data_IF_624596246188
#
_entry.id   IF_624596246188
#
_cell.length_a   1.000
_cell.length_b   1.000
_cell.length_c   1.000
_cell.angle_alpha   90.00
_cell.angle_beta   90.00
_cell.angle_gamma   90.00
#
_symmetry.space_group_name_H-M   'P 1'
#
loop_
_entity.id
_entity.type
_entity.pdbx_description
1 polymer ?
#
# COMPACT_ATOMS: atom_id res chain seq x y z
N UNK A 1 -52.16 41.77 33.95
CA UNK A 1 -51.70 40.35 34.42
C UNK A 1 -52.46 39.61 33.57
N UNK A 2 -53.78 39.76 32.88
CA UNK A 2 -54.06 38.89 32.06
C UNK A 2 -53.69 38.57 30.59
N UNK A 3 -53.11 39.77 29.99
CA UNK A 3 -52.81 39.85 28.79
C UNK A 3 -50.77 38.96 28.98
N UNK A 4 -50.05 39.07 29.43
CA UNK A 4 -48.65 38.59 29.99
C UNK A 4 -48.52 36.98 30.14
N UNK A 5 -50.18 36.79 30.95
CA UNK A 5 -50.13 34.72 30.92
C UNK A 5 -50.65 34.73 29.56
N UNK A 6 -51.27 35.28 28.87
CA UNK A 6 -52.01 34.52 27.47
C UNK A 6 -50.17 34.27 26.19
N UNK A 7 -49.44 35.70 26.51
CA UNK A 7 -48.05 35.55 25.70
C UNK A 7 -47.29 34.61 26.10
N UNK A 8 -47.21 34.13 27.45
CA UNK A 8 -46.02 33.41 28.04
C UNK A 8 -46.93 31.76 27.47
N UNK A 9 -47.96 31.71 27.05
CA UNK A 9 -48.78 30.48 27.23
C UNK A 9 -48.44 30.25 25.45
N UNK A 10 -48.99 31.22 24.59
CA UNK A 10 -48.77 31.66 23.29
C UNK A 10 -47.30 30.88 23.04
N UNK A 11 -46.24 31.82 23.60
CA UNK A 11 -44.68 31.34 23.71
C UNK A 11 -44.40 29.70 24.04
N UNK A 12 -44.51 29.26 25.36
CA UNK A 12 -44.72 28.14 25.61
C UNK A 12 -45.28 26.71 24.90
N UNK A 13 -46.33 27.06 24.02
CA UNK A 13 -47.05 26.10 23.21
C UNK A 13 -46.21 26.10 21.79
N UNK A 14 -45.78 27.02 21.08
CA UNK A 14 -45.42 27.32 20.06
C UNK A 14 -43.46 26.77 20.11
N UNK A 15 -42.66 26.90 21.42
CA UNK A 15 -41.66 26.25 21.44
C UNK A 15 -41.97 24.70 21.83
N UNK A 16 -42.98 24.23 22.57
CA UNK A 16 -43.20 22.55 22.44
C UNK A 16 -43.52 22.57 21.06
N UNK A 17 -44.07 22.88 19.89
CA UNK A 17 -44.20 22.40 18.91
C UNK A 17 -42.99 22.61 17.63
N UNK A 18 -41.77 22.97 18.31
CA UNK A 18 -40.42 22.62 16.78
C UNK A 18 -39.74 21.53 17.49
N UNK A 19 -40.01 20.44 17.81
CA UNK A 19 -39.07 19.48 17.58
C UNK A 19 -39.10 19.38 16.53
N UNK A 20 -37.69 20.29 15.78
CA UNK A 20 -37.39 19.52 14.08
C UNK A 20 -37.15 17.68 14.96
N UNK A 21 -38.00 17.24 13.78
CA UNK A 21 -37.27 15.81 13.83
C UNK A 21 -36.40 16.36 12.77
N UNK A 22 -35.05 15.89 12.78
CA UNK A 22 -34.00 15.73 12.10
C UNK A 22 -34.59 14.60 10.77
N UNK A 23 -33.99 15.10 10.12
CA UNK A 23 -34.81 14.30 8.54
C UNK A 23 -33.69 12.80 8.80
N UNK A 24 -34.79 12.00 9.48
CA UNK A 24 -33.85 10.75 9.50
C UNK A 24 -33.38 10.35 7.90
N UNK A 25 -31.95 10.45 7.37
CA UNK A 25 -31.45 10.18 6.48
C UNK A 25 -32.59 8.69 6.40
N UNK A 26 -33.37 9.06 4.83
CA UNK A 26 -34.06 7.64 4.69
C UNK A 26 -33.28 6.39 4.23
N UNK A 27 -32.65 5.63 4.67
CA UNK A 27 -31.77 5.12 4.05
C UNK A 27 -32.44 3.86 3.64
N UNK A 28 -32.88 3.91 2.43
CA UNK A 28 -33.96 3.12 1.78
C UNK A 28 -33.50 1.48 1.95
N UNK A 29 -32.21 1.00 2.00
CA UNK A 29 -31.63 0.19 2.27
C UNK A 29 -31.53 -0.69 3.55
N UNK A 30 -32.68 -0.47 4.16
CA UNK A 30 -32.48 -1.30 6.07
C UNK A 30 -32.74 -2.62 5.45
N UNK A 31 -32.05 -3.05 7.01
CA UNK A 31 -32.66 -5.32 7.30
C UNK A 31 -33.39 -4.97 6.96
N UNK A 32 -34.84 -4.53 6.91
CA UNK A 32 -36.17 -4.44 7.33
C UNK A 32 -36.81 -4.81 5.79
N UNK A 33 -36.27 -3.98 4.97
CA UNK A 33 -36.39 -3.88 3.33
C UNK A 33 -36.07 -5.06 3.16
N UNK A 34 -34.42 -5.48 2.98
CA UNK A 34 -33.98 -6.66 2.34
C UNK A 34 -35.23 -7.89 3.05
N UNK A 35 -35.28 -8.23 4.23
CA UNK A 35 -35.83 -9.33 4.46
C UNK A 35 -37.31 -9.35 3.57
N UNK A 36 -37.94 -7.94 3.62
CA UNK A 36 -39.46 -8.18 3.05
C UNK A 36 -39.09 -8.25 1.40
N UNK A 37 -37.95 -8.14 0.91
CA UNK A 37 -38.06 -7.79 -0.36
C UNK A 37 -37.17 -9.41 -0.52
N UNK A 38 -36.26 -10.06 0.05
CA UNK A 38 -36.09 -11.28 0.06
C UNK A 38 -37.87 -12.28 0.02
N UNK A 39 -38.49 -12.02 1.02
CA UNK A 39 -39.74 -12.98 1.20
C UNK A 39 -40.61 -12.54 -0.49
N UNK A 40 -40.83 -11.43 -0.24
CA UNK A 40 -41.59 -10.99 -2.33
C UNK A 40 -41.27 -11.48 -3.29
N UNK A 41 -39.75 -11.50 -3.53
CA UNK A 41 -39.16 -12.13 -4.62
C UNK A 41 -38.22 -13.03 -4.73
N UNK A 42 -37.89 -13.67 -3.82
CA UNK A 42 -37.19 -15.03 -3.60
C UNK A 42 -35.98 -14.09 -4.32
N UNK A 43 -34.46 -14.50 -3.47
CA UNK A 43 -33.40 -14.59 -3.71
C UNK A 43 -33.08 -15.91 -5.13
N UNK A 44 -32.55 -15.51 -5.71
CA UNK A 44 -31.58 -16.39 -6.65
C UNK A 44 -31.04 -17.45 -6.08
N UNK A 45 -30.85 -18.92 -6.41
CA UNK A 45 -30.44 -20.14 -5.53
C UNK A 45 -28.87 -20.19 -6.01
N UNK A 46 -28.52 -19.86 -5.35
CA UNK A 46 -26.47 -19.97 -5.26
C UNK A 46 -26.05 -21.59 -6.14
N UNK A 47 -25.04 -21.37 -7.30
CA UNK A 47 -24.84 -22.33 -7.43
C UNK A 47 -23.92 -23.62 -6.74
N UNK A 48 -23.38 -24.74 -6.77
CA UNK A 48 -23.01 -25.69 -5.91
C UNK A 48 -21.84 -25.17 -5.81
N UNK A 49 -21.33 -24.58 -6.64
CA UNK A 49 -19.72 -24.22 -7.16
C UNK A 49 -19.52 -22.93 -6.15
N UNK A 50 -20.37 -22.02 -5.95
CA UNK A 50 -20.16 -21.24 -4.32
C UNK A 50 -20.58 -21.48 -3.02
N UNK A 51 -21.45 -22.29 -2.81
CA UNK A 51 -21.63 -23.32 -2.00
C UNK A 51 -20.48 -24.33 -1.11
N UNK A 52 -19.49 -24.99 -2.09
CA UNK A 52 -18.90 -25.98 -1.66
C UNK A 52 -17.12 -25.28 -1.59
N UNK A 53 -17.09 -24.08 -2.62
CA UNK A 53 -15.02 -23.38 -2.99
C UNK A 53 -14.37 -24.16 -2.53
N UNK A 54 -14.29 -25.62 -3.61
CA UNK A 54 -13.02 -26.24 -3.88
C UNK A 54 -12.39 -26.66 -4.69
N UNK A 55 -11.58 -27.04 -4.86
CA UNK A 55 -10.16 -27.15 -6.49
C UNK A 55 -11.37 -27.28 -7.39
N UNK A 56 -12.38 -27.81 -7.36
CA UNK A 56 -13.48 -28.44 -8.42
C UNK A 56 -14.40 -27.86 -8.79
N UNK A 57 -15.12 -27.05 -7.68
CA UNK A 57 -16.17 -26.12 -7.71
C UNK A 57 -15.56 -24.66 -7.08
N UNK A 58 -15.14 -23.95 -7.83
CA UNK A 58 -15.03 -22.46 -7.39
C UNK A 58 -15.86 -21.15 -7.84
N UNK A 59 -16.15 -20.37 -7.43
CA UNK A 59 -16.74 -19.11 -7.70
C UNK A 59 -16.27 -18.26 -6.69
N UNK A 60 -16.51 -16.64 -7.28
CA UNK A 60 -16.51 -15.25 -6.58
C UNK A 60 -17.96 -15.21 -5.62
N UNK A 61 -18.13 -15.42 -4.93
CA UNK A 61 -18.64 -14.72 -3.70
C UNK A 61 -19.68 -13.37 -3.83
N UNK A 62 -20.15 -12.85 -4.00
CA UNK A 62 -20.33 -11.25 -4.03
C UNK A 62 -22.44 -11.07 -3.67
N UNK A 63 -21.94 -9.71 -3.43
CA UNK A 63 -24.17 -9.43 -3.44
C UNK A 63 -24.69 -9.26 -4.43
N UNK A 64 -25.80 -9.66 -4.67
CA UNK A 64 -26.53 -9.55 -6.27
C UNK A 64 -26.39 -7.85 -6.66
N UNK A 65 -26.25 -7.82 -7.80
CA UNK A 65 -26.50 -6.36 -7.52
C UNK A 65 -27.96 -5.59 -8.33
N UNK A 66 -28.55 -6.22 -7.09
CA UNK A 66 -29.93 -5.18 -6.96
C UNK A 66 -29.71 -3.61 -5.74
N UNK A 67 -31.08 -2.78 -6.14
CA UNK A 67 -31.25 -1.66 -5.76
C UNK A 67 -30.56 -1.46 -4.31
N UNK A 68 -30.40 -2.95 -3.61
CA UNK A 68 -30.03 -2.58 -2.39
C UNK A 68 -28.93 -3.65 -1.47
N UNK A 69 -28.61 -4.50 -2.76
CA UNK A 69 -27.71 -5.84 -2.54
C UNK A 69 -27.89 -6.61 -1.30
N UNK A 70 -29.44 -6.80 -1.56
CA UNK A 70 -29.92 -7.90 -0.63
C UNK A 70 -30.41 -9.78 -1.00
N UNK A 71 -29.30 -9.88 -1.70
CA UNK A 71 -29.79 -11.54 -2.02
C UNK A 71 -28.11 -11.63 -2.50
N UNK A 72 -27.86 -12.73 -2.92
CA UNK A 72 -26.12 -13.00 -2.75
C UNK A 72 -25.78 -13.73 -3.88
N UNK A 73 -25.04 -13.12 -4.55
CA UNK A 73 -24.25 -13.45 -6.00
C UNK A 73 -23.14 -14.31 -6.21
N UNK A 74 -23.65 -15.63 -7.42
CA UNK A 74 -22.49 -16.63 -7.83
C UNK A 74 -22.01 -15.96 -9.03
N UNK A 75 -20.55 -15.94 -9.35
CA UNK A 75 -20.14 -16.05 -10.80
C UNK A 75 -19.45 -17.47 -10.47
N UNK A 76 -19.48 -18.31 -11.49
CA UNK A 76 -18.83 -19.64 -11.64
C UNK A 76 -17.31 -19.00 -12.37
N UNK A 77 -16.32 -19.99 -11.76
CA UNK A 77 -15.17 -19.71 -12.78
C UNK A 77 -14.96 -20.63 -14.08
N UNK A 78 -15.38 -19.96 -15.03
CA UNK A 78 -14.83 -20.72 -16.17
C UNK A 78 -12.99 -21.11 -16.32
N UNK A 79 -12.75 -22.23 -16.35
CA UNK A 79 -11.48 -23.17 -16.63
C UNK A 79 -10.98 -22.37 -18.34
N UNK A 80 -9.15 -22.63 -17.88
CA UNK A 80 -8.78 -22.12 -19.08
C UNK A 80 -8.99 -22.97 -20.89
N UNK A 81 -9.35 -22.04 -21.70
CA UNK A 81 -9.97 -22.57 -23.17
C UNK A 81 -11.25 -22.98 -22.92
N UNK A 82 -12.19 -22.21 -21.81
CA UNK A 82 -13.26 -22.80 -21.93
C UNK A 82 -14.32 -21.34 -22.52
N UNK A 83 -15.38 -20.83 -23.32
CA UNK A 83 -15.87 -20.27 -23.80
C UNK A 83 -16.35 -19.22 -23.35
N UNK A 84 -16.22 -18.08 -23.41
CA UNK A 84 -16.72 -16.90 -22.05
C UNK A 84 -17.07 -15.90 -23.51
N UNK A 85 -17.62 -14.66 -23.05
CA UNK A 85 -18.52 -13.67 -23.62
C UNK A 85 -17.92 -12.35 -23.47
N UNK A 86 -17.35 -11.48 -23.63
CA UNK A 86 -17.18 -10.35 -23.61
C UNK A 86 -18.09 -9.51 -23.29
N UNK A 87 -18.73 -9.13 -21.95
CA UNK A 87 -19.75 -8.29 -21.85
C UNK A 87 -19.73 -6.74 -22.54
N UNK A 88 -21.39 -6.48 -23.00
CA UNK A 88 -21.96 -5.66 -23.88
C UNK A 88 -22.51 -5.10 -22.65
N UNK A 89 -22.23 -3.34 -22.85
CA UNK A 89 -23.00 -2.48 -21.62
C UNK A 89 -24.31 -2.45 -21.24
N UNK A 90 -24.98 -3.61 -22.13
CA UNK A 90 -26.40 -3.24 -21.72
C UNK A 90 -27.35 -4.82 -21.43
N UNK A 91 -26.28 -5.82 -21.32
CA UNK A 91 -26.88 -7.44 -20.59
C UNK A 91 -26.48 -8.07 -19.28
N UNK A 92 -27.55 -8.80 -19.37
CA UNK A 92 -27.99 -9.45 -18.04
C UNK A 92 -26.50 -9.71 -17.03
N UNK A 93 -27.08 -9.91 -15.83
CA UNK A 93 -26.04 -9.53 -14.89
C UNK A 93 -25.34 -10.84 -15.09
N UNK A 94 -23.70 -11.08 -15.19
CA UNK A 94 -22.84 -12.16 -15.92
C UNK A 94 -22.97 -13.28 -15.42
N UNK A 95 -23.43 -14.69 -14.97
CA UNK A 95 -23.35 -15.83 -14.30
C UNK A 95 -22.16 -16.42 -14.14
N UNK A 96 -21.00 -16.40 -15.00
CA UNK A 96 -19.73 -16.85 -14.99
C UNK A 96 -18.89 -15.90 -15.71
N UNK A 97 -17.75 -16.33 -14.90
CA UNK A 97 -16.58 -15.22 -15.07
C UNK A 97 -15.05 -15.98 -15.48
N UNK A 98 -13.88 -15.49 -16.38
CA UNK A 98 -12.74 -16.59 -16.22
C UNK A 98 -12.23 -16.52 -15.09
N UNK A 99 -11.76 -17.78 -14.84
CA UNK A 99 -11.13 -18.36 -13.17
C UNK A 99 -9.52 -17.21 -13.03
N UNK A 100 -9.41 -17.57 -11.74
CA UNK A 100 -8.45 -16.38 -11.25
C UNK A 100 -6.81 -16.93 -12.20
N UNK A 101 -6.44 -16.27 -12.48
CA UNK A 101 -5.24 -15.37 -13.59
C UNK A 101 -5.82 -15.71 -15.23
N UNK A 102 -6.80 -15.57 -15.30
CA UNK A 102 -7.77 -15.74 -17.01
C UNK A 102 -8.34 -14.72 -17.39
N UNK A 103 -8.17 -13.99 -18.39
CA UNK A 103 -9.19 -13.34 -19.07
C UNK A 103 -9.66 -13.67 -20.26
N UNK A 104 -10.76 -12.91 -20.99
CA UNK A 104 -11.94 -13.41 -21.63
C UNK A 104 -11.46 -12.69 -22.94
N UNK A 105 -10.49 -13.49 -23.81
CA UNK A 105 -9.96 -13.48 -24.95
C UNK A 105 -10.02 -13.38 -26.34
N UNK A 106 -10.54 -12.78 -27.48
CA UNK A 106 -11.46 -13.20 -28.49
C UNK A 106 -10.33 -13.84 -29.09
N UNK A 107 -10.64 -15.15 -30.17
CA UNK A 107 -9.46 -15.83 -31.22
C UNK A 107 -10.28 -15.36 -32.04
N UNK A 108 -9.45 -15.71 -33.71
CA UNK A 108 -9.55 -15.61 -34.82
C UNK A 108 -10.90 -15.72 -35.71
N UNK A 109 -11.54 -16.90 -34.85
CA UNK A 109 -12.73 -17.43 -34.86
C UNK A 109 -14.43 -16.74 -34.68
N UNK A 110 -14.05 -15.25 -33.89
CA UNK A 110 -14.89 -14.87 -33.35
C UNK A 110 -15.70 -15.17 -31.90
N UNK A 111 -14.57 -16.25 -31.34
CA UNK A 111 -14.87 -17.18 -30.51
C UNK A 111 -13.95 -16.46 -29.54
N UNK A 112 -14.94 -15.85 -28.03
CA UNK A 112 -13.92 -15.26 -27.26
C UNK A 112 -13.54 -16.97 -25.84
N UNK A 113 -12.80 -17.13 -25.48
CA UNK A 113 -11.81 -18.42 -24.46
C UNK A 113 -11.42 -17.47 -23.43
N UNK A 114 -11.53 -17.90 -22.42
CA UNK A 114 -10.43 -17.59 -21.17
C UNK A 114 -9.18 -18.25 -21.10
N UNK A 115 -8.05 -17.37 -21.64
CA UNK A 115 -6.75 -17.54 -21.52
C UNK A 115 -5.58 -16.80 -20.75
N UNK A 116 -4.80 -17.41 -20.46
CA UNK A 116 -4.10 -16.84 -19.38
C UNK A 116 -4.04 -15.23 -19.45
N UNK A 117 -3.79 -14.28 -18.54
CA UNK A 117 -3.74 -12.99 -19.07
C UNK A 117 -2.51 -12.62 -18.32
N UNK A 118 -2.31 -11.89 -20.27
CA UNK A 118 -0.75 -10.72 -20.03
C UNK A 118 -0.80 -9.37 -19.55
N UNK A 119 0.22 -9.23 -18.41
CA UNK A 119 0.94 -8.29 -17.86
C UNK A 119 1.82 -8.70 -17.51
N UNK A 120 2.83 -6.83 -17.47
CA UNK A 120 3.86 -7.43 -16.92
C UNK A 120 4.51 -8.36 -15.58
N UNK A 121 3.19 -8.36 -14.78
CA UNK A 121 3.69 -9.40 -13.45
C UNK A 121 3.70 -10.67 -14.23
N UNK A 122 2.59 -11.34 -15.17
CA UNK A 122 2.29 -12.50 -15.67
C UNK A 122 3.52 -12.76 -17.05
N UNK A 123 3.94 -12.15 -17.48
CA UNK A 123 4.80 -12.35 -18.10
C UNK A 123 6.84 -12.38 -17.61
N UNK A 124 6.76 -11.79 -16.16
CA UNK A 124 7.89 -11.81 -15.42
C UNK A 124 7.89 -13.10 -14.69
N UNK A 125 6.62 -13.78 -14.79
CA UNK A 125 6.66 -14.80 -14.35
C UNK A 125 7.03 -15.94 -15.20
N UNK A 126 6.48 -15.75 -16.44
CA UNK A 126 7.03 -16.83 -17.96
C UNK A 126 8.41 -16.85 -17.63
N UNK A 127 8.95 -15.21 -17.88
CA UNK A 127 10.49 -15.28 -17.46
C UNK A 127 11.46 -16.54 -16.71
N UNK A 128 10.64 -16.10 -15.75
CA UNK A 128 11.47 -16.92 -14.28
C UNK A 128 11.03 -18.12 -14.59
N UNK A 129 9.69 -18.64 -14.88
CA UNK A 129 9.86 -20.07 -15.00
C UNK A 129 10.88 -20.89 -16.46
N UNK A 130 10.66 -20.03 -17.18
CA UNK A 130 11.31 -20.64 -18.68
C UNK A 130 12.79 -20.32 -17.95
N UNK A 131 13.23 -19.66 -17.34
CA UNK A 131 14.77 -19.07 -17.13
C UNK A 131 15.64 -20.80 -15.96
N UNK A 132 14.20 -20.96 -14.66
CA UNK A 132 13.91 -21.88 -14.14
C UNK A 132 14.28 -23.12 -14.96
N UNK A 133 14.00 -23.66 -15.69
CA UNK A 133 13.76 -24.83 -16.97
C UNK A 133 14.91 -25.12 -17.57
N UNK A 134 15.38 -23.38 -18.06
CA UNK A 134 16.81 -23.76 -19.02
C UNK A 134 18.05 -23.43 -17.68
N UNK A 135 17.48 -23.92 -16.26
CA UNK A 135 18.48 -23.56 -15.27
C UNK A 135 19.47 -22.16 -15.32
N UNK A 136 19.07 -21.37 -15.75
CA UNK A 136 19.70 -19.83 -16.03
C UNK A 136 19.29 -19.17 -14.76
N UNK A 137 19.04 -19.58 -13.54
CA UNK A 137 18.08 -18.69 -12.81
C UNK A 137 19.04 -18.33 -11.67
N UNK A 138 19.07 -17.07 -11.20
CA UNK A 138 19.93 -16.45 -10.15
C UNK A 138 19.90 -17.03 -8.66
N UNK A 139 20.50 -17.14 -7.71
CA UNK A 139 21.05 -17.86 -6.78
C UNK A 139 19.53 -17.56 -5.81
N UNK A 140 19.48 -15.96 -5.74
CA UNK A 140 18.46 -15.78 -4.53
C UNK A 140 17.38 -14.81 -5.46
N UNK A 141 17.08 -15.73 -6.74
CA UNK A 141 16.23 -14.64 -7.73
C UNK A 141 15.20 -15.52 -7.29
N UNK A 142 13.97 -14.49 -6.71
CA UNK A 142 12.29 -15.05 -6.52
C UNK A 142 11.47 -14.72 -7.73
N UNK A 143 10.32 -16.05 -7.64
CA UNK A 143 9.66 -15.45 -8.90
C UNK A 143 8.66 -14.55 -8.53
N UNK A 144 8.08 -13.98 -9.17
CA UNK A 144 7.35 -13.22 -8.79
C UNK A 144 6.02 -12.96 -8.18
N UNK A 145 5.37 -12.84 -7.82
CA UNK A 145 4.13 -13.00 -7.50
C UNK A 145 2.95 -12.09 -7.95
N UNK A 146 2.27 -12.91 -8.19
CA UNK A 146 1.11 -11.70 -8.89
C UNK A 146 -0.03 -11.88 -8.58
N UNK A 147 -1.37 -11.48 -8.55
CA UNK A 147 -2.83 -11.06 -7.65
C UNK A 147 -3.26 -11.98 -8.38
N UNK A 148 -4.70 -12.62 -8.70
CA UNK A 148 -6.27 -13.33 -9.71
C UNK A 148 -5.96 -12.01 -10.87
N UNK A 149 -5.75 -11.19 -10.56
CA UNK A 149 -6.13 -10.33 -11.56
C UNK A 149 -4.58 -9.91 -12.70
N UNK A 150 -3.55 -11.09 -12.22
CA UNK A 150 -2.31 -10.70 -13.27
C UNK A 150 -1.77 -9.47 -12.53
N UNK A 151 -1.57 -8.83 -11.66
CA UNK A 151 -1.61 -7.66 -10.80
C UNK A 151 -0.16 -8.17 -9.65
N UNK A 152 1.07 -7.23 -9.63
CA UNK A 152 2.13 -7.83 -8.82
C UNK A 152 1.24 -7.74 -7.33
N UNK A 153 1.92 -8.71 -6.86
CA UNK A 153 1.56 -8.79 -5.40
C UNK A 153 2.11 -7.65 -4.45
N UNK A 154 0.95 -7.16 -3.52
CA UNK A 154 1.82 -6.13 -2.83
C UNK A 154 2.90 -5.87 -1.80
N UNK A 155 3.75 -6.93 -1.93
CA UNK A 155 4.79 -6.66 -1.47
C UNK A 155 5.92 -7.78 -1.81
N UNK A 156 7.16 -7.81 -1.92
CA UNK A 156 8.32 -8.20 -2.23
C UNK A 156 9.32 -8.88 -1.25
N UNK A 157 10.22 -10.03 -1.11
CA UNK A 157 11.03 -10.20 -0.19
C UNK A 157 12.17 -10.44 -0.52
N UNK A 158 13.34 -9.81 -0.27
CA UNK A 158 14.55 -10.29 -0.57
C UNK A 158 15.20 -11.32 0.29
N UNK A 159 15.43 -12.78 0.43
CA UNK A 159 15.89 -13.34 1.41
C UNK A 159 17.11 -13.34 2.14
N UNK A 160 17.15 -12.82 3.12
CA UNK A 160 17.90 -12.26 4.58
C UNK A 160 18.13 -11.12 4.10
N UNK A 161 17.62 -10.37 3.59
CA UNK A 161 17.35 -8.56 3.41
C UNK A 161 16.18 -7.88 3.82
N UNK A 162 15.32 -7.32 3.20
CA UNK A 162 14.08 -7.01 3.80
C UNK A 162 12.63 -7.36 2.73
N UNK A 163 11.87 -7.31 3.38
CA UNK A 163 10.55 -7.06 2.68
C UNK A 163 10.53 -5.62 2.53
N UNK A 164 9.61 -5.23 1.44
CA UNK A 164 8.92 -4.15 0.82
C UNK A 164 8.05 -4.26 0.69
N UNK A 165 7.21 -3.06 0.30
CA UNK A 165 5.93 -2.85 -0.24
C UNK A 165 5.91 -2.74 -1.86
N UNK A 166 4.83 -3.14 -2.80
CA UNK A 166 4.60 -3.05 -4.22
C UNK A 166 3.68 -2.45 -4.46
N UNK A 167 3.42 -1.54 -5.60
CA UNK A 167 2.27 -1.20 -5.99
C UNK A 167 1.81 -2.25 -7.38
N UNK A 168 0.61 -1.95 -7.84
CA UNK A 168 0.19 -3.05 -8.66
C UNK A 168 0.91 -3.12 -10.28
N UNK A 169 1.68 -2.18 -10.38
CA UNK A 169 2.22 -2.14 -11.18
C UNK A 169 4.27 -2.49 -11.49
N UNK A 170 4.52 -3.14 -10.26
CA UNK A 170 5.40 -3.49 -9.83
C UNK A 170 6.46 -2.78 -9.38
N UNK A 171 6.25 -1.36 -9.32
CA UNK A 171 6.96 -0.25 -8.53
C UNK A 171 6.57 -0.46 -6.79
N UNK A 172 8.19 -0.11 -6.20
CA UNK A 172 8.44 -0.26 -4.55
C UNK A 172 7.57 1.26 -4.42
N UNK A 173 6.85 0.93 -3.35
CA UNK A 173 6.16 2.09 -2.48
C UNK A 173 6.42 1.70 -0.63
N UNK A 174 5.76 2.98 -0.46
CA UNK A 174 6.54 2.74 0.95
C UNK A 174 6.19 1.34 1.81
N UNK A 175 6.83 1.41 3.01
CA UNK A 175 6.49 0.41 3.65
C UNK A 175 7.71 -0.68 4.07
N UNK A 176 8.46 -1.26 4.71
CA UNK A 176 9.98 -2.04 4.42
C UNK A 176 9.88 -2.26 5.97
N UNK A 177 10.41 -3.65 6.20
CA UNK A 177 10.79 -4.63 7.35
C UNK A 177 11.75 -5.98 7.17
N UNK A 178 12.49 -5.69 8.05
CA UNK A 178 13.53 -6.60 7.74
C UNK A 178 13.25 -8.38 7.92
N UNK A 179 13.26 -8.88 7.31
CA UNK A 179 13.00 -10.26 6.61
C UNK A 179 14.01 -11.35 6.85
N UNK A 180 13.65 -11.82 8.48
CA UNK A 180 14.30 -13.08 9.22
C UNK A 180 13.24 -14.09 8.88
N UNK A 181 11.75 -14.05 9.30
CA UNK A 181 10.99 -15.47 8.41
C UNK A 181 9.92 -15.27 8.18
N UNK A 182 9.30 -16.31 7.78
CA UNK A 182 7.98 -16.21 7.35
C UNK A 182 6.88 -15.58 7.91
N UNK A 183 6.89 -15.03 9.31
CA UNK A 183 5.72 -14.05 9.72
C UNK A 183 6.14 -12.52 9.54
N UNK A 184 7.58 -12.62 9.28
CA UNK A 184 7.47 -11.07 8.67
C UNK A 184 6.63 -10.60 7.60
N UNK A 185 6.39 -12.05 6.36
CA UNK A 185 5.84 -11.82 5.29
C UNK A 185 4.38 -11.50 5.58
N UNK A 186 3.61 -12.04 6.51
CA UNK A 186 1.82 -11.99 7.13
C UNK A 186 1.91 -10.60 7.79
N UNK A 187 3.17 -9.83 8.19
CA UNK A 187 2.66 -8.31 8.44
C UNK A 187 2.95 -7.40 7.11
N UNK A 188 3.00 -7.69 6.34
CA UNK A 188 3.04 -6.79 4.99
C UNK A 188 2.20 -7.25 4.06
N UNK A 189 1.13 -6.78 4.48
CA UNK A 189 -0.79 -6.97 4.25
C UNK A 189 -0.38 -5.65 2.73
N UNK A 190 0.60 -4.78 3.34
CA UNK A 190 0.84 -3.32 2.76
C UNK A 190 -0.56 -2.49 2.06
N UNK A 191 -1.74 -2.91 2.98
CA UNK A 191 -2.60 -2.20 2.66
C UNK A 191 -3.25 -0.51 2.65
N UNK A 192 -2.60 -0.48 3.58
CA UNK A 192 -2.42 1.40 4.11
C UNK A 192 -1.08 2.19 2.91
N UNK A 193 -0.27 1.41 2.38
CA UNK A 193 0.93 1.99 1.72
C UNK A 193 -0.09 1.98 0.02
N UNK A 194 -0.73 0.93 -0.07
CA UNK A 194 -1.74 0.79 -1.49
C UNK A 194 -2.72 1.84 -1.75
N UNK A 195 -3.34 2.38 -0.68
CA UNK A 195 -4.28 3.22 -0.80
C UNK A 195 -3.49 4.32 -0.57
N UNK A 196 -2.81 5.03 0.13
CA UNK A 196 -1.99 5.48 0.01
C UNK A 196 -1.49 6.23 -1.65
N UNK A 197 -1.03 4.85 -2.50
CA UNK A 197 -0.61 5.12 -3.44
C UNK A 197 -1.62 5.48 -4.52
N UNK A 198 -2.67 4.59 -3.77
CA UNK A 198 -3.98 4.68 -5.01
C UNK A 198 -4.51 6.65 -4.82
N UNK A 199 -4.46 7.22 -3.67
CA UNK A 199 -5.12 8.25 -3.44
C UNK A 199 -3.71 9.43 -4.18
N UNK A 200 -2.97 9.09 -4.30
CA UNK A 200 -1.88 10.22 -4.94
C UNK A 200 -1.98 10.11 -6.45
N UNK A 201 -2.76 8.70 -6.48
CA UNK A 201 -2.54 8.61 -8.66
C UNK A 201 -3.81 9.27 -8.82
N UNK A 202 -5.20 9.44 -7.78
CA UNK A 202 -6.43 10.17 -8.05
C UNK A 202 -6.74 11.13 -7.47
N UNK A 203 -6.16 11.77 -6.09
CA UNK A 203 -5.81 13.42 -5.71
C UNK A 203 -4.74 13.86 -6.23
N UNK A 204 -5.12 15.31 -6.71
CA UNK A 204 -3.60 16.26 -7.18
C UNK A 204 -2.82 16.84 -6.06
N UNK A 205 -1.94 16.07 -6.39
CA UNK A 205 -0.76 15.81 -5.18
C UNK A 205 -0.46 17.63 -5.16
N UNK A 206 -0.56 18.54 -6.37
CA UNK A 206 0.01 19.78 -6.20
C UNK A 206 -0.96 21.04 -5.41
N UNK A 207 -2.24 19.93 -4.74
CA UNK A 207 -2.97 21.05 -4.31
C UNK A 207 -2.78 21.19 -3.45
N UNK A 208 -2.50 22.63 -2.49
CA UNK A 208 -1.94 23.54 -0.82
C UNK A 208 -2.20 22.62 0.04
N UNK A 209 -3.42 21.44 -0.04
CA UNK A 209 -3.59 20.44 0.97
C UNK A 209 -3.05 19.17 0.80
N UNK A 210 -2.61 18.99 0.16
CA UNK A 210 -1.99 18.06 -0.05
C UNK A 210 -0.33 17.95 -0.49
N UNK A 211 -0.32 19.18 0.06
CA UNK A 211 1.46 19.41 -0.06
C UNK A 211 1.20 20.03 1.45
N UNK A 212 0.44 20.48 2.24
CA UNK A 212 0.96 20.10 3.73
C UNK A 212 0.43 19.19 4.70
N UNK A 213 -0.18 17.92 3.89
CA UNK A 213 -0.62 16.67 4.50
C UNK A 213 0.09 15.60 4.22
N UNK A 214 1.07 15.13 4.47
CA UNK A 214 1.96 13.66 4.00
C UNK A 214 1.73 12.38 4.07
N UNK A 215 0.03 12.21 4.67
CA UNK A 215 -1.20 11.49 4.55
C UNK A 215 -2.16 11.49 4.52
N UNK A 216 -2.41 11.91 2.64
CA UNK A 216 -3.26 12.37 1.95
C UNK A 216 -4.95 11.39 2.34
N UNK A 217 -4.58 10.40 3.23
CA UNK A 217 -5.84 9.21 3.60
C UNK A 217 -5.97 8.71 4.77
N UNK A 218 -4.93 8.01 4.80
CA UNK A 218 -4.33 7.33 6.31
C UNK A 218 -3.32 6.71 6.87
N UNK A 219 -2.88 7.60 7.78
CA UNK A 219 -1.54 7.05 8.34
C UNK A 219 -1.15 5.76 8.50
N UNK A 220 -0.10 5.38 7.95
CA UNK A 220 0.61 4.06 8.18
C UNK A 220 1.84 3.84 9.05
N UNK A 221 2.10 2.72 8.87
CA UNK A 221 2.47 2.26 10.08
C UNK A 221 4.15 1.68 9.34
N UNK A 222 5.52 1.54 9.72
CA UNK A 222 6.88 1.58 8.91
C UNK A 222 6.86 0.22 7.90
N UNK A 223 5.65 -0.37 8.10
CA UNK A 223 5.68 -2.10 7.40
C UNK A 223 4.93 -1.93 6.52
N UNK A 224 3.71 -0.61 6.07
CA UNK A 224 2.98 -0.46 5.23
C UNK A 224 1.14 -1.02 5.43
N UNK A 225 1.36 -1.39 6.50
CA UNK A 225 -0.06 -1.27 7.25
C UNK A 225 -0.73 -0.10 7.99
N UNK A 226 -1.86 0.26 8.15
CA UNK A 226 -2.65 1.16 8.87
C UNK A 226 -2.34 1.23 10.32
N UNK A 227 -1.91 2.66 10.56
CA UNK A 227 -1.73 2.53 11.73
C UNK A 227 -2.99 2.26 12.62
N UNK A 228 -3.27 1.68 13.99
CA UNK A 228 -3.90 1.57 14.48
C UNK A 228 -4.60 2.33 15.49
N UNK A 229 -3.83 3.38 15.42
CA UNK A 229 -4.91 4.88 15.51
C UNK A 229 -4.81 5.78 14.72
N UNK A 230 -5.88 5.98 14.00
CA UNK A 230 -6.60 7.27 12.78
C UNK A 230 -7.26 8.53 13.42
N UNK A 231 -5.91 9.48 13.42
CA UNK A 231 -6.98 10.69 13.69
C UNK A 231 -7.16 11.26 12.21
N UNK A 232 -8.53 12.59 12.26
CA UNK A 232 -8.81 13.08 11.46
C UNK A 232 -8.48 14.96 11.41
N UNK A 233 -8.00 15.47 10.43
CA UNK A 233 -7.39 16.63 10.77
C UNK A 233 -8.03 17.97 11.06
N UNK A 234 -7.12 18.58 12.09
CA UNK A 234 -7.30 19.59 13.19
C UNK A 234 -7.28 19.79 14.35
N UNK A 235 -6.85 20.54 15.07
CA UNK A 235 -6.88 20.70 16.66
C UNK A 235 -7.67 20.56 17.62
N UNK A 236 -8.80 20.16 16.89
CA UNK A 236 -10.16 19.20 17.33
C UNK A 236 -10.33 18.16 16.55
N UNK A 237 -9.34 17.12 16.35
CA UNK A 237 -9.77 16.20 15.34
C UNK A 237 -10.34 14.97 16.28
N UNK A 238 -11.16 14.17 16.26
CA UNK A 238 -11.37 12.84 16.58
C UNK A 238 -10.46 11.71 15.83
N UNK A 239 -9.98 11.35 16.88
CA UNK A 239 -9.15 9.66 16.86
C UNK A 239 -9.69 8.31 17.03
N UNK A 240 -10.08 7.33 15.89
CA UNK A 240 -10.57 6.29 16.41
C UNK A 240 -9.82 4.90 16.37
N UNK A 241 -10.06 3.76 16.45
CA UNK A 241 -8.86 2.78 16.31
C UNK A 241 -9.82 2.14 15.54
N UNK A 242 -8.81 1.72 13.84
CA UNK A 242 -8.84 0.94 12.84
C UNK A 242 -8.05 -0.61 12.54
N UNK A 243 -8.86 -1.17 12.09
CA UNK A 243 -8.21 -2.54 11.62
C UNK A 243 -6.96 -2.15 10.87
N UNK A 244 -6.12 -2.98 11.43
CA UNK A 244 -4.53 -2.62 10.91
C UNK A 244 -4.03 -2.51 8.94
N UNK A 245 -4.79 -4.10 8.69
CA UNK A 245 -4.93 -4.60 7.62
C UNK A 245 -5.82 -3.75 6.44
N UNK A 246 -7.23 -3.72 7.21
CA UNK A 246 -8.64 -3.19 6.41
C UNK A 246 -8.26 -1.77 6.31
N UNK A 247 -7.69 -1.05 7.02
CA UNK A 247 -8.36 0.40 7.86
C UNK A 247 -9.68 0.55 8.14
N UNK A 248 -10.18 -0.35 8.32
CA UNK A 248 -12.12 -0.02 8.53
C UNK A 248 -11.89 -0.09 10.23
N UNK A 249 -12.78 1.09 10.46
CA UNK A 249 -12.91 1.25 11.78
C UNK A 249 -13.26 -0.25 12.64
N UNK A 250 -12.77 -0.25 13.85
CA UNK A 250 -13.05 -1.52 14.70
C UNK A 250 -14.28 -0.77 15.85
N UNK A 251 -14.27 0.23 15.90
CA UNK A 251 -15.20 0.95 17.00
C UNK A 251 -15.71 2.41 16.64
N UNK A 252 -16.43 2.67 15.50
CA UNK A 252 -16.63 4.13 15.15
C UNK A 252 -17.68 4.72 16.05
N UNK A 253 -18.27 4.06 17.40
CA UNK A 253 -18.85 5.15 18.35
C UNK A 253 -18.01 5.63 19.27
N UNK A 254 -16.76 5.02 19.47
CA UNK A 254 -15.92 5.61 20.85
C UNK A 254 -14.75 6.34 19.75
N UNK A 255 -15.16 7.87 18.98
CA UNK A 255 -14.42 9.02 19.16
C UNK A 255 -13.87 9.44 19.95
N UNK A 256 -12.35 9.76 20.14
CA UNK A 256 -11.45 9.94 21.31
C UNK A 256 -11.37 11.41 20.51
N UNK A 257 -11.16 12.58 21.37
CA UNK A 257 -10.94 13.76 20.68
C UNK A 257 -8.98 13.53 21.14
N UNK A 258 -8.33 14.75 19.78
CA UNK A 258 -7.06 14.27 19.73
C UNK A 258 -6.37 15.01 21.25
N UNK A 259 -6.56 15.90 21.98
CA UNK A 259 -6.31 16.24 22.86
C UNK A 259 -5.73 15.30 24.20
N UNK A 260 -6.78 14.16 24.38
CA UNK A 260 -7.61 13.12 25.53
C UNK A 260 -6.45 11.55 24.73
N UNK A 261 -6.59 11.46 24.01
CA UNK A 261 -5.73 10.36 23.33
C UNK A 261 -4.26 10.06 24.77
N UNK A 262 -4.19 9.07 25.08
CA UNK A 262 -3.05 8.15 26.44
C UNK A 262 -3.31 6.83 26.32
N UNK A 263 -2.57 6.07 26.74
CA UNK A 263 -2.52 4.80 27.42
C UNK A 263 -3.71 4.29 27.69
N UNK A 264 -4.49 3.45 26.68
CA UNK A 264 -5.90 3.14 27.28
C UNK A 264 -6.61 3.73 26.73
N UNK A 265 -6.60 4.59 26.34
CA UNK A 265 -7.91 5.67 25.56
C UNK A 265 -7.30 6.41 24.25
N UNK A 266 -7.41 5.89 23.32
CA UNK A 266 -8.44 4.41 22.78
C UNK A 266 -7.40 3.68 22.84
N UNK A 267 -8.25 2.42 23.14
CA UNK A 267 -7.78 1.24 23.12
C UNK A 267 -6.50 0.35 22.55
N UNK A 268 -6.59 1.10 21.26
CA UNK A 268 -5.47 0.72 19.95
C UNK A 268 -4.35 1.69 20.32
N UNK A 269 -4.13 2.73 21.62
CA UNK A 269 -3.04 3.49 21.83
C UNK A 269 -1.99 2.83 21.77
N UNK A 270 -0.96 3.24 21.34
CA UNK A 270 0.56 2.17 21.90
C UNK A 270 1.76 3.37 21.77
N UNK A 271 1.93 3.89 23.17
CA UNK A 271 2.89 4.17 23.92
C UNK A 271 4.36 3.99 23.20
N UNK A 272 4.37 2.92 22.62
CA UNK A 272 5.89 2.94 22.52
C UNK A 272 5.70 3.97 21.03
N UNK A 273 5.08 3.99 20.32
CA UNK A 273 4.70 4.82 19.13
C UNK A 273 3.69 5.97 18.72
N UNK A 274 2.81 6.43 19.95
CA UNK A 274 2.18 7.19 20.05
C UNK A 274 2.57 8.32 21.72
N UNK A 275 2.63 9.36 21.39
CA UNK A 275 2.40 10.39 22.23
C UNK A 275 1.22 11.15 22.86
N UNK A 276 1.15 10.96 23.93
CA UNK A 276 0.21 11.62 25.09
C UNK A 276 -0.90 12.78 24.28
N UNK A 277 -1.81 12.67 23.35
CA UNK A 277 -2.54 14.54 23.48
C UNK A 277 -1.63 14.75 21.62
N UNK A 278 -0.91 13.76 21.32
CA UNK A 278 -0.26 14.29 20.06
C UNK A 278 0.37 13.23 19.39
N UNK A 279 -0.57 13.85 17.51
CA UNK A 279 -1.21 12.79 16.49
C UNK A 279 0.23 13.41 15.75
N UNK A 280 0.46 14.70 14.89
CA UNK A 280 1.35 15.42 14.83
C UNK A 280 2.95 14.66 14.45
N UNK A 281 3.57 14.08 13.57
CA UNK A 281 5.18 14.34 14.03
C UNK A 281 5.80 15.15 13.67
N UNK A 282 7.66 14.96 13.35
CA UNK A 282 7.97 16.21 13.46
C UNK A 282 8.55 16.09 12.15
N UNK A 283 8.73 15.46 11.23
CA UNK A 283 8.38 15.99 9.75
C UNK A 283 7.21 16.80 9.50
N UNK A 284 5.78 15.92 10.15
CA UNK A 284 4.74 16.87 9.79
C UNK A 284 5.06 18.15 10.39
N UNK A 285 5.54 18.29 11.37
CA UNK A 285 5.15 19.95 11.70
C UNK A 285 6.88 20.59 11.24
N UNK A 286 7.70 20.16 10.86
CA UNK A 286 9.08 21.02 10.33
C UNK A 286 8.36 21.10 8.52
N UNK A 287 7.69 20.37 8.19
CA UNK A 287 6.36 20.65 6.67
C UNK A 287 5.43 21.45 6.71
N UNK A 288 4.84 21.67 8.12
CA UNK A 288 4.26 22.78 7.97
C UNK A 288 4.43 24.42 8.31
N UNK A 289 5.96 24.30 9.42
CA UNK A 289 6.68 25.56 9.17
C UNK A 289 7.37 26.06 7.92
N UNK A 290 7.96 25.09 7.40
CA UNK A 290 8.49 25.75 5.78
C UNK A 290 6.97 25.98 4.92
N UNK A 291 5.77 25.74 4.90
CA UNK A 291 4.86 26.16 4.28
C UNK A 291 4.50 27.70 5.05
N UNK A 292 4.75 27.84 6.33
CA UNK A 292 4.70 29.04 6.73
C UNK A 292 5.80 30.03 6.69
N UNK A 293 6.44 29.89 5.49
CA UNK A 293 7.81 30.43 5.24
C UNK A 293 8.38 30.67 6.67
N UNK A 294 8.68 29.46 7.51
CA UNK A 294 9.63 29.50 8.81
C UNK A 294 10.94 28.84 8.30
N UNK A 295 12.24 29.10 8.17
CA UNK A 295 13.25 28.40 8.01
C UNK A 295 13.50 27.08 9.17
N UNK A 296 13.69 25.90 7.97
CA UNK A 296 13.61 24.85 8.41
C UNK A 296 14.77 23.92 8.25
N UNK A 297 15.40 22.88 8.77
CA UNK A 297 16.21 22.41 8.20
C UNK A 297 16.54 21.91 7.15
N UNK A 298 15.58 21.37 6.05
CA UNK A 298 15.46 21.06 5.10
C UNK A 298 14.63 21.36 4.25
N UNK A 299 15.06 22.43 2.63
CA UNK A 299 14.64 23.10 2.13
C UNK A 299 13.27 22.51 1.42
N UNK A 300 12.78 21.62 1.72
CA UNK A 300 11.40 21.17 1.43
C UNK A 300 11.65 19.63 1.90
N UNK A 301 10.89 19.63 3.33
CA UNK A 301 10.65 18.34 3.99
C UNK A 301 10.16 17.55 3.40
N UNK A 302 10.77 16.06 3.37
CA UNK A 302 10.12 15.35 2.51
C UNK A 302 9.45 14.37 3.40
N UNK A 303 8.16 13.81 3.73
CA UNK A 303 7.61 13.25 4.82
C UNK A 303 6.82 11.76 4.20
N UNK A 304 7.13 10.56 4.91
CA UNK A 304 6.27 8.96 4.61
C UNK A 304 4.77 9.03 5.12
N UNK A 305 4.05 8.36 4.63
CA UNK A 305 2.62 8.23 4.87
C UNK A 305 2.52 7.68 6.35
N UNK A 306 3.68 7.58 7.47
CA UNK A 306 3.74 7.05 8.58
C UNK A 306 4.26 8.83 9.37
N UNK A 307 4.62 9.70 8.73
CA UNK A 307 4.27 10.66 9.26
C UNK A 307 6.08 11.05 9.69
N UNK A 308 6.87 9.98 9.36
CA UNK A 308 8.36 10.12 9.52
C UNK A 308 9.19 10.86 7.98
N UNK A 309 10.54 11.03 8.49
CA UNK A 309 11.53 11.67 7.32
C UNK A 309 11.32 10.78 5.90
N UNK A 310 11.14 10.63 5.26
CA UNK A 310 11.76 10.33 3.90
C UNK A 310 12.92 10.02 3.75
N UNK A 311 13.20 8.93 2.80
CA UNK A 311 14.79 8.61 2.51
C UNK A 311 15.76 9.27 2.11
N UNK A 312 14.91 10.35 1.76
CA UNK A 312 16.27 11.33 1.04
C UNK A 312 15.53 12.89 1.16
N UNK A 313 16.53 13.77 1.59
CA UNK A 313 16.35 15.09 1.97
C UNK A 313 16.68 15.50 1.66
N UNK A 314 16.79 17.08 1.08
CA UNK A 314 17.43 18.13 0.83
C UNK A 314 18.19 19.13 1.64
N UNK A 315 19.40 19.41 2.34
CA UNK A 315 20.00 20.16 2.95
C UNK A 315 20.80 21.21 1.90
N UNK A 316 20.41 22.52 1.54
CA UNK A 316 21.20 23.84 0.85
C UNK A 316 21.09 22.73 -0.35
N UNK A 317 22.07 22.40 -1.28
CA UNK A 317 22.72 21.95 -2.48
C UNK A 317 22.97 20.62 -2.57
N UNK A 318 22.38 19.94 -1.48
CA UNK A 318 22.90 17.95 -1.40
C UNK A 318 21.57 17.56 -0.60
N UNK A 319 21.24 16.96 -1.78
CA UNK A 319 20.32 15.40 -1.48
C UNK A 319 21.32 14.56 -0.75
N UNK A 320 20.37 14.08 0.83
CA UNK A 320 21.19 13.15 1.74
C UNK A 320 20.20 12.11 1.67
N UNK A 321 20.52 10.77 2.28
CA UNK A 321 20.27 9.90 3.11
C UNK A 321 19.87 10.19 4.54
N UNK A 322 18.62 9.84 4.94
CA UNK A 322 18.37 10.07 6.06
C UNK A 322 17.40 9.23 6.95
N UNK A 323 17.57 8.96 7.83
CA UNK A 323 16.98 7.45 8.80
C UNK A 323 15.29 8.49 9.18
N UNK A 324 14.11 7.49 9.60
CA UNK A 324 12.86 8.18 10.17
C UNK A 324 13.18 8.82 10.74
N UNK A 325 13.86 9.42 11.64
CA UNK A 325 13.95 10.58 12.62
C UNK A 325 14.47 11.59 11.65
N UNK A 326 15.20 11.30 10.34
CA UNK A 326 15.69 12.59 9.98
C UNK A 326 17.23 13.07 10.24
N UNK A 327 17.67 11.61 10.81
CA UNK A 327 19.01 12.07 10.75
C UNK A 327 19.53 11.82 9.79
N UNK A 328 21.06 11.79 9.22
CA UNK A 328 21.59 11.30 8.37
C UNK A 328 22.23 10.07 8.34
N UNK A 329 22.52 9.36 7.63
CA UNK A 329 22.95 7.76 7.50
C UNK A 329 23.96 7.97 7.28
N UNK A 330 24.43 7.70 8.03
CA UNK A 330 26.75 7.61 8.18
C UNK A 330 27.01 6.38 8.82
N UNK A 331 27.23 5.59 7.55
CA UNK A 331 28.10 4.12 7.85
C UNK A 331 29.18 3.94 7.73
N UNK A 332 30.42 3.55 8.99
CA UNK A 332 31.73 3.42 8.70
C UNK A 332 32.12 4.66 8.56
N UNK A 333 31.70 5.95 8.72
CA UNK A 333 31.90 7.36 8.04
C UNK A 333 32.11 7.87 7.13
N UNK A 334 30.94 6.96 6.50
CA UNK A 334 30.54 7.37 4.75
C UNK A 334 29.17 8.20 5.14
N UNK A 335 29.70 9.63 4.39
CA UNK A 335 27.85 9.73 3.96
C UNK A 335 27.73 9.42 2.99
N UNK A 336 25.58 9.57 2.56
CA UNK A 336 25.63 9.17 1.42
C UNK A 336 24.54 10.39 1.07
N UNK A 337 24.95 10.79 -0.15
CA UNK A 337 24.33 12.06 -0.78
C UNK A 337 24.96 12.73 -2.53
N UNK A 338 24.21 13.72 -2.93
CA UNK A 338 24.12 13.57 -4.44
C UNK A 338 23.77 15.45 -4.47
N UNK A 339 24.77 16.06 -5.14
CA UNK A 339 24.72 17.49 -5.48
C UNK A 339 23.44 18.00 -6.16
N UNK A 340 22.48 18.50 -5.77
CA UNK A 340 21.48 19.17 -6.64
C UNK A 340 22.08 19.19 -8.39
N UNK A 341 22.74 19.70 -8.22
CA UNK A 341 23.14 19.89 -10.12
C UNK A 341 23.88 18.83 -10.63
N UNK A 342 24.06 17.48 -10.13
CA UNK A 342 24.23 15.95 -10.56
C UNK A 342 23.87 15.59 -11.27
N UNK A 343 24.14 14.73 -11.95
CA UNK A 343 23.63 13.77 -12.88
C UNK A 343 22.94 12.49 -11.56
N UNK A 344 23.50 12.74 -10.79
CA UNK A 344 23.04 11.10 -9.24
C UNK A 344 21.83 11.53 -8.67
N UNK A 345 21.75 13.45 -8.60
CA UNK A 345 20.61 13.91 -8.20
C UNK A 345 19.38 13.14 -8.72
N UNK A 346 19.19 12.69 -10.32
CA UNK A 346 18.22 12.08 -10.73
C UNK A 346 17.61 10.94 -10.57
N UNK A 347 18.71 10.23 -9.92
CA UNK A 347 18.54 8.59 -9.98
C UNK A 347 18.89 8.60 -8.13
N UNK A 348 19.30 9.11 -7.08
CA UNK A 348 19.38 9.08 -5.84
C UNK A 348 17.97 8.51 -5.38
N UNK A 349 18.02 7.47 -4.70
CA UNK A 349 16.42 7.07 -3.98
C UNK A 349 17.53 6.38 -2.61
N UNK A 350 18.58 6.14 -1.78
CA UNK A 350 18.45 6.17 -0.65
C UNK A 350 18.28 4.35 -0.64
N UNK A 351 17.52 3.62 -1.50
CA UNK A 351 17.03 2.41 -1.23
C UNK A 351 18.24 1.50 -0.60
N UNK A 352 19.33 1.71 -0.98
CA UNK A 352 20.55 0.88 0.07
C UNK A 352 20.88 0.99 1.21
N UNK A 353 20.99 2.64 1.42
CA UNK A 353 21.43 3.52 2.55
C UNK A 353 20.60 3.06 4.01
N UNK A 354 19.19 3.30 3.62
CA UNK A 354 18.62 2.93 4.29
C UNK A 354 17.83 1.08 4.60
N UNK A 355 18.08 0.16 3.75
CA UNK A 355 18.09 -0.85 3.97
C UNK A 355 19.56 -1.32 4.62
N UNK A 356 20.87 -0.56 4.54
CA UNK A 356 21.95 -1.19 5.20
C UNK A 356 21.27 -0.82 6.93
N UNK A 357 20.84 0.48 6.90
CA UNK A 357 20.90 0.89 8.27
C UNK A 357 19.61 0.58 8.72
N UNK A 358 18.35 -0.10 8.72
CA UNK A 358 17.78 -1.38 9.14
C UNK A 358 18.71 -2.04 9.76
N UNK A 359 19.35 -3.14 8.44
CA UNK A 359 20.00 -4.24 8.99
C UNK A 359 21.22 -4.16 10.36
N UNK A 360 21.74 -2.92 10.19
CA UNK A 360 23.00 -2.83 10.58
C UNK A 360 22.08 -2.22 12.29
N UNK A 361 21.26 -1.64 12.27
CA UNK A 361 20.52 -1.17 13.36
C UNK A 361 20.03 -2.53 14.53
N UNK A 362 19.38 -3.68 13.25
CA UNK A 362 18.77 -4.82 13.96
C UNK A 362 20.31 -5.94 14.58
N UNK A 363 21.40 -5.30 14.10
CA UNK A 363 22.81 -6.48 14.35
C UNK A 363 23.13 -7.88 13.30
N UNK A 364 22.52 -7.08 11.98
CA UNK A 364 22.59 -8.28 10.78
C UNK A 364 24.16 -7.83 10.20
N UNK A 365 24.74 -9.05 10.12
CA UNK A 365 26.09 -8.92 9.37
C UNK A 365 26.73 -8.79 8.17
N UNK A 366 25.54 -9.27 7.13
CA UNK A 366 25.54 -9.42 5.81
C UNK A 366 25.03 -8.21 5.39
N UNK A 367 25.66 -7.25 5.47
CA UNK A 367 25.16 -5.87 4.47
C UNK A 367 25.10 -5.31 3.26
N UNK A 368 24.21 -4.67 2.61
CA UNK A 368 24.27 -4.48 1.23
C UNK A 368 25.55 -3.27 1.40
N UNK A 369 26.21 -3.50 0.03
CA UNK A 369 26.79 -2.36 -0.41
C UNK A 369 26.29 -1.50 -1.30
N UNK A 370 26.50 -0.22 -0.59
CA UNK A 370 25.76 1.01 -1.31
C UNK A 370 26.94 2.10 -2.01
N UNK A 371 26.45 2.70 -2.98
CA UNK A 371 26.84 3.39 -3.91
C UNK A 371 27.30 5.02 -2.58
N UNK A 372 28.00 6.08 -3.12
CA UNK A 372 28.30 6.92 -2.82
C UNK A 372 27.32 7.95 -2.38
N UNK A 373 25.74 7.81 -3.20
CA UNK A 373 24.54 8.34 -2.92
C UNK A 373 23.85 8.12 -2.46
N UNK A 374 23.79 6.28 -1.85
CA UNK A 374 22.84 5.65 -1.11
C UNK A 374 21.94 4.70 -1.55
N UNK A 375 22.14 4.43 -2.83
CA UNK A 375 21.72 3.45 -3.94
C UNK A 375 22.69 2.29 -3.80
N UNK A 376 21.95 1.33 -4.27
CA UNK A 376 22.46 -0.09 -4.61
C UNK A 376 23.67 -0.22 -5.43
N UNK A 377 24.71 -0.71 -5.09
CA UNK A 377 25.87 -0.83 -6.32
C UNK A 377 24.54 -1.96 -6.95
N UNK A 378 25.50 -1.62 -8.19
CA UNK A 378 24.63 -2.51 -9.40
C UNK A 378 25.00 -4.64 -9.54
N UNK A 379 26.03 -4.25 -8.30
CA UNK A 379 26.08 -6.20 -7.94
C UNK A 379 26.21 -6.03 -6.32
N UNK A 380 25.96 -7.93 -5.64
CA UNK A 380 25.85 -7.21 -4.38
C UNK A 380 26.61 -8.94 -4.08
N UNK A 381 26.37 -9.17 -2.67
CA UNK A 381 27.41 -10.31 -2.84
C UNK A 381 26.94 -10.93 -1.09
N UNK A 382 27.15 -12.19 -1.35
CA UNK A 382 26.54 -12.97 -0.48
C UNK A 382 26.82 -14.22 0.08
N UNK A 383 27.74 -14.60 1.65
CA UNK A 383 28.30 -16.13 1.10
C UNK A 383 29.52 -16.11 0.32
N UNK A 384 29.98 -14.91 -0.23
CA UNK A 384 31.50 -14.43 -0.76
C UNK A 384 30.97 -15.08 -2.28
N UNK A 385 29.81 -15.02 -2.46
CA UNK A 385 29.38 -14.60 -3.79
C UNK A 385 28.34 -13.58 -4.42
N UNK A 386 29.02 -13.09 -5.66
CA UNK A 386 28.02 -11.85 -6.28
C UNK A 386 27.74 -12.23 -7.15
N UNK A 387 27.00 -11.18 -7.40
CA UNK A 387 25.66 -11.23 -8.27
C UNK A 387 25.12 -9.58 -8.74
N UNK A 388 24.21 -9.41 -9.79
CA UNK A 388 23.87 -8.51 -10.38
C UNK A 388 22.77 -8.25 -9.95
N UNK A 389 22.24 -6.65 -9.45
CA UNK A 389 20.87 -6.51 -8.65
C UNK A 389 20.57 -5.04 -9.39
N UNK A 390 19.07 -5.13 -9.40
CA UNK A 390 18.62 -3.75 -9.71
C UNK A 390 18.52 -2.62 -8.57
N UNK A 391 17.80 -1.77 -8.99
CA UNK A 391 17.60 -0.30 -8.24
C UNK A 391 16.53 -0.37 -6.53
N UNK A 392 16.29 -1.82 -6.19
CA UNK A 392 15.69 -2.26 -5.37
C UNK A 392 16.57 -3.18 -4.20
N UNK A 393 17.69 -3.90 -5.30
CA UNK A 393 18.44 -4.88 -4.75
C UNK A 393 18.17 -6.67 -4.47
N UNK A 394 17.27 -6.21 -6.20
CA UNK A 394 16.83 -7.77 -6.27
C UNK A 394 17.95 -8.15 -7.59
N UNK A 395 18.02 -9.50 -7.13
CA UNK A 395 18.89 -10.52 -8.51
C UNK A 395 18.43 -10.72 -9.34
N UNK A 396 18.82 -10.38 -10.68
CA UNK A 396 18.03 -9.91 -11.73
C UNK A 396 19.29 -11.01 -13.09
N UNK A 397 20.52 -10.90 -12.40
CA UNK A 397 21.21 -11.73 -13.07
C UNK A 397 21.65 -13.23 -12.64
N UNK A 398 21.77 -14.41 -13.68
CA UNK A 398 22.68 -15.68 -13.35
C UNK A 398 24.08 -15.88 -12.79
N UNK A 399 24.85 -14.60 -13.08
CA UNK A 399 25.57 -14.19 -13.00
C UNK A 399 26.05 -14.86 -11.62
N UNK A 400 27.07 -15.55 -10.94
CA UNK A 400 27.42 -15.77 -9.44
C UNK A 400 28.94 -16.03 -10.00
N UNK A 401 29.50 -15.15 -9.23
CA UNK A 401 31.35 -15.49 -9.17
C UNK A 401 31.43 -15.17 -7.82
N UNK A 402 32.40 -15.83 -7.31
CA UNK A 402 33.14 -15.09 -5.98
C UNK A 402 33.58 -13.55 -6.11
N UNK A 403 33.60 -13.66 -4.74
CA UNK A 403 33.99 -12.34 -4.39
C UNK A 403 35.26 -11.63 -4.91
N UNK A 404 36.12 -12.54 -4.72
CA UNK A 404 37.65 -12.22 -5.45
C UNK A 404 37.66 -11.63 -6.84
N UNK A 405 36.85 -12.06 -7.85
CA UNK A 405 36.56 -11.53 -9.04
C UNK A 405 35.22 -10.73 -9.57
N UNK A 406 34.73 -10.10 -8.41
CA UNK A 406 33.92 -8.81 -8.72
C UNK A 406 33.05 -7.96 -9.60
N UNK A 407 34.99 -7.76 -9.83
CA UNK A 407 34.96 -6.88 -11.09
C UNK A 407 35.43 -7.71 -12.52
N UNK A 408 34.90 -8.82 -12.47
CA UNK A 408 34.53 -9.57 -13.81
C UNK A 408 32.73 -9.75 -13.88
N UNK A 409 32.05 -9.35 -12.92
CA UNK A 409 30.55 -9.31 -13.22
C UNK A 409 30.30 -8.04 -14.54
N UNK A 410 29.30 -8.21 -15.26
CA UNK A 410 29.22 -7.51 -16.34
C UNK A 410 28.71 -6.09 -15.87
N UNK A 411 27.61 -6.10 -14.45
CA UNK A 411 26.93 -5.01 -13.92
C UNK A 411 28.12 -4.16 -13.41
N UNK A 412 29.33 -4.36 -13.50
CA UNK A 412 29.84 -4.03 -11.73
C UNK A 412 30.35 -2.42 -12.20
N UNK A 413 30.83 -2.15 -13.22
CA UNK A 413 31.40 -0.72 -13.18
C UNK A 413 29.62 0.53 -13.62
N UNK A 414 28.79 -0.34 -13.10
CA UNK A 414 27.57 0.62 -13.04
C UNK A 414 27.07 1.38 -12.04
N UNK A 415 27.33 2.72 -12.15
CA UNK A 415 26.73 3.47 -10.80
C UNK A 415 25.34 3.42 -10.49
N UNK A 416 24.31 3.17 -11.50
CA UNK A 416 22.82 2.72 -11.84
C UNK A 416 23.08 1.08 -11.32
N UNK A 417 22.25 0.59 -10.95
CA UNK A 417 21.73 -0.68 -10.60
C UNK A 417 20.70 -0.91 -11.81
N UNK A 418 21.22 -0.83 -13.08
CA UNK A 418 20.63 -1.11 -13.97
C UNK A 418 21.03 -2.75 -14.83
N UNK A 419 20.31 -3.97 -14.17
CA UNK A 419 19.90 -4.67 -14.63
C UNK A 419 20.03 -4.47 -16.48
N UNK A 420 20.70 -4.61 -17.27
CA UNK A 420 20.61 -4.79 -18.61
C UNK A 420 19.50 -5.57 -18.90
N UNK A 421 18.60 -4.41 -19.98
CA UNK A 421 17.76 -5.37 -20.73
C UNK A 421 17.82 -5.96 -21.75
N UNK A 422 17.56 -7.73 -21.08
CA UNK A 422 17.72 -8.88 -21.69
C UNK A 422 17.55 -8.84 -23.08
N UNK A 423 17.81 -8.05 -24.02
CA UNK A 423 17.66 -8.34 -25.46
C UNK A 423 17.52 -9.51 -26.00
#
# INVERSE_FOLDING_TARGET
MYKIFLIIYYLIVTSMLTKINGEEIETKCTKEYCNKYIKENKCPEISEECQVMNATHNGVWLRYPDVCNCCNYCLTNIKAGGNCIQGLFDLNQPTEICGPGLECTMNDNLTATCQKIKTPCTEAQDDWDKRRADGTLGMLEIRPKCDEDGLYSSFHCIPGSICYCVAPNGQRIFGEIIFFDSWDQQKMSCGCSLNDWKARAVLNPDSVVNNINPSLSARCNAYGEFDSLQCFAGSLGNCTCVDPVTGHPIDSSNLVSLPNIKQGNPKCFNSAIHKTGVYTTECETMKISYFNNETTLYEKPACQPDGMFDRVQQIDTRLICVDPSGQEIIYNGISYFADVDSDESKIINCNCAKTLWLLSSAGVNELPQCNSFGNFKSWQCRRNECYCVDTNGNQCGSEKISINYVDKLTCYTKESAECLTKN
#
